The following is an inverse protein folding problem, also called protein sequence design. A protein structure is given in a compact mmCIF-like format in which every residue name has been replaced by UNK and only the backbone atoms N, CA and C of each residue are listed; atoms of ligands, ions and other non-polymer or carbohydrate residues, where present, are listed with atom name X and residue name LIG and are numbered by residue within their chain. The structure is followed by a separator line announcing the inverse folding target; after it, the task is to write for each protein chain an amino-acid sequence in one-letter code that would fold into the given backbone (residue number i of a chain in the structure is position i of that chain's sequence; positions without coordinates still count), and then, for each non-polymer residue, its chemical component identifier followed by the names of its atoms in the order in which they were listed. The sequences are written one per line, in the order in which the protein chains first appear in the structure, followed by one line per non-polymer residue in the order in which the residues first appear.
data_IF_255646986708
#
_entry.id   IF_255646986708
#
_cell.length_a   1.000
_cell.length_b   1.000
_cell.length_c   1.000
_cell.angle_alpha   90.00
_cell.angle_beta   90.00
_cell.angle_gamma   90.00
#
_symmetry.space_group_name_H-M   'P 1'
#
loop_
_entity.id
_entity.type
_entity.pdbx_description
1 polymer ?
#
# COMPACT_ATOMS: atom_id res chain seq x y z
N UNK A 1 -12.38 2.46 2.34
CA UNK A 1 -11.18 3.04 1.18
C UNK A 1 -10.16 3.06 1.39
N UNK A 2 -9.73 3.93 2.40
CA UNK A 2 -8.14 4.57 2.99
C UNK A 2 -7.77 2.76 4.22
N UNK A 3 -8.98 1.72 4.57
CA UNK A 3 -7.57 0.88 5.15
C UNK A 3 -6.90 -0.08 3.77
N UNK A 4 -7.64 -0.27 2.42
CA UNK A 4 -7.46 -0.91 1.92
C UNK A 4 -5.44 -0.24 1.56
N UNK A 5 -5.76 0.69 1.02
CA UNK A 5 -4.63 1.51 0.78
C UNK A 5 -3.46 2.22 1.60
N UNK A 6 -3.96 2.06 2.87
CA UNK A 6 -2.59 1.82 3.98
C UNK A 6 -2.38 0.15 4.05
N UNK A 7 -3.23 -0.92 4.21
CA UNK A 7 -2.41 -2.37 4.01
C UNK A 7 -1.39 -2.31 2.80
N UNK A 8 -2.00 -1.89 1.72
CA UNK A 8 -1.03 -2.03 0.59
C UNK A 8 0.15 -1.58 0.80
N UNK A 9 0.00 -0.20 1.54
CA UNK A 9 1.65 0.48 1.79
C UNK A 9 2.51 -0.08 2.41
N UNK A 10 1.60 -0.83 3.88
CA UNK A 10 2.45 -1.53 4.61
C UNK A 10 2.90 -2.92 4.00
N UNK A 11 1.91 -3.63 3.34
CA UNK A 11 2.46 -5.27 3.34
C UNK A 11 3.35 -4.55 2.23
N UNK A 12 3.86 -3.87 1.33
CA UNK A 12 5.07 -3.34 0.30
C UNK A 12 6.30 -3.47 1.55
N UNK A 13 6.27 -2.51 2.23
CA UNK A 13 7.15 -2.06 3.53
C UNK A 13 7.67 -3.56 4.01
N UNK A 14 6.65 -4.45 4.82
CA UNK A 14 7.26 -5.37 5.12
C UNK A 14 7.60 -6.21 3.93
N UNK A 15 7.31 -6.66 2.94
CA UNK A 15 7.76 -7.27 1.98
C UNK A 15 9.00 -6.74 1.86
N UNK A 16 9.59 -5.77 1.32
CA UNK A 16 11.18 -5.55 1.16
C UNK A 16 12.06 -5.65 2.67
N UNK A 17 11.05 -5.54 3.72
CA UNK A 17 12.00 -5.66 5.32
C UNK A 17 12.13 -7.09 5.08
N UNK A 18 11.18 -8.26 4.95
CA UNK A 18 11.91 -9.31 4.88
C UNK A 18 12.50 -10.05 4.11
N UNK A 19 12.20 -9.57 2.74
CA UNK A 19 13.58 -9.50 1.38
C UNK A 19 14.65 -9.36 2.27
N UNK A 20 14.78 -8.33 2.82
CA UNK A 20 16.48 -7.14 2.96
C UNK A 20 16.68 -8.44 4.34
N UNK A 21 15.97 -9.27 4.87
CA UNK A 21 16.41 -10.41 5.66
C UNK A 21 16.25 -11.80 5.66
N UNK A 22 15.59 -12.24 4.60
CA UNK A 22 15.99 -13.30 3.94
C UNK A 22 17.25 -14.11 3.70
N UNK A 23 18.19 -14.16 4.55
CA UNK A 23 19.23 -14.77 4.12
C UNK A 23 19.13 -16.26 4.45
N UNK A 24 19.74 -17.07 3.70
CA UNK A 24 20.05 -18.72 2.97
C UNK A 24 20.36 -19.46 4.41
N UNK A 25 21.42 -18.87 5.06
CA UNK A 25 21.96 -19.51 6.00
C UNK A 25 21.93 -18.78 7.47
N UNK A 26 21.00 -17.70 7.97
CA UNK A 26 20.17 -16.88 8.80
C UNK A 26 19.38 -18.32 10.02
N UNK A 27 19.98 -18.35 10.94
CA UNK A 27 19.15 -19.29 12.06
C UNK A 27 18.09 -18.04 12.42
N UNK A 28 16.49 -18.15 12.52
CA UNK A 28 15.52 -17.50 12.92
C UNK A 28 15.32 -17.64 14.87
N UNK A 29 16.44 -16.37 14.73
CA UNK A 29 16.64 -16.20 15.95
C UNK A 29 15.61 -14.60 16.93
N UNK A 30 15.15 -14.87 17.85
CA UNK A 30 14.32 -13.45 18.68
C UNK A 30 15.01 -12.24 18.29
N UNK A 31 16.25 -12.23 18.01
CA UNK A 31 16.77 -11.05 17.70
C UNK A 31 17.15 -10.15 16.83
N UNK A 32 17.01 -10.90 15.75
CA UNK A 32 17.25 -10.61 14.04
C UNK A 32 15.28 -10.49 14.09
N UNK A 33 14.78 -11.00 14.48
CA UNK A 33 13.00 -11.03 14.19
C UNK A 33 13.21 -9.52 14.65
N UNK A 34 13.23 -8.74 16.25
CA UNK A 34 13.02 -7.73 16.75
C UNK A 34 14.12 -6.69 15.84
N UNK A 35 14.83 -6.69 15.47
CA UNK A 35 15.91 -6.16 14.70
C UNK A 35 14.81 -5.95 13.29
N UNK A 36 14.62 -6.35 12.52
CA UNK A 36 13.67 -6.62 11.24
C UNK A 36 12.41 -5.55 12.07
N UNK A 37 12.08 -6.02 12.92
CA UNK A 37 10.74 -4.93 13.81
C UNK A 37 11.37 -3.69 14.20
N UNK A 38 12.38 -3.54 14.42
CA UNK A 38 12.92 -1.93 14.81
C UNK A 38 13.32 -1.23 13.17
N UNK A 39 13.25 -1.98 12.34
CA UNK A 39 14.09 -1.57 10.76
C UNK A 39 12.99 -1.33 10.32
N UNK A 40 11.43 -2.01 10.37
CA UNK A 40 10.55 -2.01 9.77
C UNK A 40 9.66 -0.20 10.11
N UNK A 41 9.94 -0.27 11.49
CA UNK A 41 9.14 0.68 12.42
C UNK A 41 10.15 2.10 11.86
N UNK A 42 11.37 1.83 11.76
CA UNK A 42 12.09 3.19 11.01
C UNK A 42 11.62 3.64 10.03
N UNK A 43 11.56 2.73 8.74
CA UNK A 43 11.29 2.52 7.42
C UNK A 43 10.36 3.70 7.21
N UNK A 44 9.29 2.89 8.07
CA UNK A 44 7.75 2.89 7.76
C UNK A 44 7.54 4.57 8.47
N UNK A 45 8.12 5.15 9.46
CA UNK A 45 8.11 6.04 10.33
C UNK A 45 8.56 6.75 9.40
N UNK A 46 9.75 7.03 9.62
CA UNK A 46 10.67 7.89 8.55
C UNK A 46 9.68 8.52 7.12
N UNK A 47 9.28 7.09 5.93
CA UNK A 47 8.55 7.50 5.18
C UNK A 47 7.42 8.58 5.34
N UNK A 48 6.81 8.16 6.37
CA UNK A 48 5.71 9.01 6.66
C UNK A 48 5.82 10.63 7.22
N UNK A 49 6.80 10.45 8.08
CA UNK A 49 7.09 11.75 8.22
C UNK A 49 7.77 12.56 7.00
N UNK A 50 8.84 12.14 6.16
CA UNK A 50 8.96 12.61 5.05
C UNK A 50 7.95 12.98 3.72
N UNK A 51 7.35 11.99 3.59
CA UNK A 51 5.80 12.07 2.73
C UNK A 51 4.79 13.37 3.26
N UNK A 52 4.51 13.37 4.49
CA UNK A 52 3.95 14.42 5.52
C UNK A 52 4.80 16.00 5.38
N UNK A 53 5.84 16.35 5.65
CA UNK A 53 6.34 17.33 5.31
C UNK A 53 6.66 17.39 4.07
N UNK A 54 6.56 17.12 2.67
CA UNK A 54 6.74 17.14 1.75
C UNK A 54 5.09 17.25 1.47
N UNK A 55 4.23 16.94 1.39
CA UNK A 55 2.75 17.33 1.65
C UNK A 55 2.30 19.02 2.32
N UNK A 56 2.87 18.75 3.14
CA UNK A 56 3.01 20.46 4.09
C UNK A 56 3.59 21.17 3.17
N UNK A 57 4.48 20.87 2.79
CA UNK A 57 5.25 22.01 1.81
C UNK A 57 5.12 22.59 0.49
N UNK A 58 4.79 21.47 0.17
CA UNK A 58 3.66 21.92 -1.36
C UNK A 58 2.21 22.59 -1.13
N UNK A 59 1.84 21.99 0.02
CA UNK A 59 0.56 22.96 0.57
C UNK A 59 0.80 24.42 0.68
N UNK A 60 1.88 24.49 1.37
CA UNK A 60 2.53 26.17 1.88
C UNK A 60 3.10 26.75 0.82
N UNK A 61 3.72 26.23 -0.24
CA UNK A 61 4.03 26.71 -1.54
C UNK A 61 2.70 27.19 -2.46
N UNK A 62 1.99 26.28 -2.58
CA UNK A 62 0.75 26.81 -3.47
C UNK A 62 0.04 27.88 -2.55
N UNK A 63 -0.30 28.21 -1.37
CA UNK A 63 -0.48 29.16 -0.43
C UNK A 63 0.11 30.27 -0.89
N UNK A 64 1.44 30.72 -1.15
CA UNK A 64 2.45 31.54 -0.71
C UNK A 64 2.52 32.17 -2.07
N UNK A 65 2.41 31.36 -3.31
CA UNK A 65 2.55 30.99 -4.91
C UNK A 65 0.75 31.98 -5.42
N UNK A 66 0.29 32.40 -4.34
CA UNK A 66 -1.51 32.76 -4.88
C UNK A 66 -1.51 32.38 -5.57
N UNK A 67 -1.39 30.72 -6.83
CA UNK A 67 -1.86 30.85 -7.99
C UNK A 67 -3.01 30.80 -8.29
N UNK A 68 -3.92 30.81 -7.08
CA UNK A 68 -5.57 30.55 -7.36
C UNK A 68 -5.99 32.17 -7.79
N UNK A 69 -5.09 33.46 -7.65
CA UNK A 69 -5.76 34.68 -8.13
C UNK A 69 -5.46 34.65 -9.78
N UNK A 70 -4.77 33.63 -10.47
CA UNK A 70 -4.46 33.62 -12.00
C UNK A 70 -5.46 32.64 -12.60
N UNK A 71 -6.24 32.98 -13.30
CA UNK A 71 -6.92 31.85 -13.85
C UNK A 71 -6.07 31.13 -15.21
N UNK A 72 -5.02 31.73 -15.88
CA UNK A 72 -4.06 31.26 -16.99
C UNK A 72 -3.36 30.37 -16.07
N UNK A 73 -3.08 29.98 -15.07
CA UNK A 73 -2.18 29.46 -14.68
C UNK A 73 -2.88 28.17 -13.75
N UNK A 74 -3.80 27.65 -14.11
CA UNK A 74 -4.50 26.21 -14.15
C UNK A 74 -3.89 25.13 -14.40
N UNK A 75 -2.99 25.13 -15.76
CA UNK A 75 -2.31 23.81 -16.30
C UNK A 75 -1.19 23.94 -14.94
N UNK A 76 -0.21 25.11 -14.80
CA UNK A 76 1.26 25.15 -13.77
C UNK A 76 0.75 24.35 -12.49
N UNK A 77 -0.55 24.98 -12.20
CA UNK A 77 -1.03 24.39 -10.56
C UNK A 77 -1.58 22.77 -10.37
N UNK A 78 -1.91 22.32 -11.39
CA UNK A 78 -2.15 20.78 -11.81
C UNK A 78 -1.01 20.19 -11.87
N UNK A 79 -0.14 20.42 -13.16
CA UNK A 79 1.34 20.05 -13.07
C UNK A 79 1.79 20.23 -11.83
N UNK A 80 1.81 20.79 -11.20
CA UNK A 80 3.14 21.46 -9.54
C UNK A 80 2.37 20.37 -8.65
N UNK A 81 0.99 20.07 -8.74
CA UNK A 81 0.34 19.08 -8.22
C UNK A 81 0.59 17.48 -8.56
N UNK A 82 0.59 17.46 -9.68
CA UNK A 82 1.79 16.04 -9.82
C UNK A 82 2.90 15.85 -9.92
N UNK A 83 3.93 16.59 -9.72
CA UNK A 83 4.79 16.81 -9.21
C UNK A 83 5.45 16.73 -7.87
N UNK A 84 4.61 17.34 -6.95
CA UNK A 84 4.93 17.13 -5.60
C UNK A 84 5.30 15.92 -4.97
N UNK A 85 4.15 14.67 -5.44
CA UNK A 85 3.95 13.77 -4.57
C UNK A 85 4.87 12.64 -5.05
N UNK A 86 5.54 13.03 -6.59
CA UNK A 86 6.99 12.00 -7.08
C UNK A 86 8.11 12.02 -6.41
N UNK A 87 8.17 14.08 -5.83
CA UNK A 87 9.60 14.20 -5.78
C UNK A 87 9.69 13.87 -4.12
N UNK A 88 8.58 13.67 -3.37
CA UNK A 88 8.49 12.78 -2.26
C UNK A 88 8.71 11.30 -2.71
N UNK A 89 8.57 10.75 -2.92
CA UNK A 89 8.82 9.76 -3.80
C UNK A 89 10.60 9.50 -3.57
N UNK A 90 10.69 10.22 -5.02
CA UNK A 90 12.72 10.61 -4.63
C UNK A 90 13.29 10.78 -3.94
N UNK A 91 12.83 12.08 -2.87
CA UNK A 91 13.17 12.52 -1.66
C UNK A 91 13.20 11.07 -0.63
N UNK A 92 12.53 10.43 -0.48
CA UNK A 92 12.43 9.33 0.65
C UNK A 92 13.54 7.90 -0.06
N UNK A 93 13.08 7.67 -1.30
CA UNK A 93 14.10 6.57 -2.07
C UNK A 93 15.45 6.97 -1.65
N UNK A 94 16.32 8.65 -1.80
CA UNK A 94 17.20 8.62 -1.95
C UNK A 94 17.63 9.08 -0.11
N UNK A 95 16.68 8.59 0.82
CA UNK A 95 17.06 8.72 2.52
C UNK A 95 16.96 6.94 2.55
N UNK A 96 16.89 6.37 1.58
CA UNK A 96 16.53 4.44 1.71
C UNK A 96 15.60 4.62 2.62
N UNK A 97 14.65 5.08 2.88
CA UNK A 97 13.04 4.93 3.05
C UNK A 97 12.23 4.55 2.17
N UNK A 98 11.18 4.12 2.41
CA UNK A 98 10.00 3.81 1.46
C UNK A 98 9.56 4.69 0.82
N UNK A 99 9.83 5.05 -0.78
CA UNK A 99 9.13 5.71 -1.78
C UNK A 99 7.66 5.61 -2.00
N UNK A 100 7.48 4.81 -1.86
CA UNK A 100 6.04 4.12 -1.71
C UNK A 100 4.79 4.84 -0.59
N UNK A 101 5.45 4.61 0.68
CA UNK A 101 4.60 5.50 1.55
C UNK A 101 4.68 7.05 1.63
N UNK A 102 5.91 7.43 1.06
CA UNK A 102 6.55 8.92 0.85
C UNK A 102 5.36 9.53 0.45
N UNK A 103 4.96 8.60 -0.73
CA UNK A 103 3.89 9.21 -1.62
C UNK A 103 2.94 9.04 -1.60
N UNK A 104 2.02 8.28 -0.74
CA UNK A 104 0.87 8.17 -0.02
C UNK A 104 0.72 9.15 0.69
N UNK A 105 1.84 9.01 1.78
CA UNK A 105 1.30 10.11 2.75
C UNK A 105 1.29 11.94 2.09
N UNK A 106 2.04 11.91 1.61
CA UNK A 106 2.15 13.73 0.44
C UNK A 106 1.20 13.50 -0.05
N UNK A 107 0.13 12.28 -0.76
CA UNK A 107 -1.23 12.69 -1.09
C UNK A 107 -2.41 12.92 -0.72
N UNK A 108 -2.26 12.14 0.75
CA UNK A 108 -3.34 12.38 1.87
C UNK A 108 -2.86 13.65 2.23
N UNK A 109 -1.89 14.64 2.97
CA UNK A 109 -1.61 15.62 3.19
C UNK A 109 -2.26 17.06 1.86
N UNK A 110 -1.47 16.91 0.85
CA UNK A 110 -2.30 17.75 -0.22
C UNK A 110 -3.64 17.63 -0.62
N UNK A 111 -4.08 16.39 -0.50
CA UNK A 111 -5.64 16.00 -0.84
C UNK A 111 -6.43 16.75 0.28
N UNK A 112 -6.07 16.99 1.90
CA UNK A 112 -6.17 17.98 2.73
C UNK A 112 -5.71 19.50 3.15
N UNK A 113 -4.74 19.62 2.48
CA UNK A 113 -4.26 20.95 2.86
C UNK A 113 -3.74 21.69 1.64
N UNK A 114 -3.78 21.21 0.75
CA UNK A 114 -3.58 22.03 -0.92
C UNK A 114 -4.41 21.85 -1.13
N UNK A 115 -5.68 21.40 -1.16
CA UNK A 115 -6.58 21.32 -2.18
C UNK A 115 -7.75 22.75 -1.59
N UNK A 116 -7.61 23.16 -0.77
CA UNK A 116 -8.31 24.32 -0.47
C UNK A 116 -7.81 25.44 -0.86
N UNK A 117 -6.06 25.65 -1.20
CA UNK A 117 -4.94 26.40 -1.96
C UNK A 117 -5.30 26.64 -3.58
N UNK A 118 -5.91 25.41 -4.14
CA UNK A 118 -5.77 25.27 -5.10
C UNK A 118 -7.10 26.26 -5.79
N UNK A 119 -6.95 26.51 -7.52
CA UNK A 119 -8.37 26.83 -8.26
C UNK A 119 -9.24 25.46 -8.33
N UNK A 120 -10.59 25.41 -8.76
CA UNK A 120 -11.37 24.68 -8.66
C UNK A 120 -11.19 23.90 -10.12
N UNK A 121 -11.03 24.40 -10.96
CA UNK A 121 -10.33 23.96 -11.83
C UNK A 121 -9.40 23.21 -12.59
N UNK A 122 -8.21 23.59 -11.89
CA UNK A 122 -7.22 23.10 -11.46
C UNK A 122 -7.31 21.14 -10.70
N UNK A 123 -8.21 21.44 -9.32
CA UNK A 123 -8.42 20.32 -8.42
C UNK A 123 -8.90 19.59 -9.71
N UNK A 124 -10.34 20.02 -10.22
CA UNK A 124 -11.01 18.92 -10.90
C UNK A 124 -10.00 18.06 -12.09
N UNK A 125 -9.36 19.17 -13.05
CA UNK A 125 -8.04 18.73 -13.85
C UNK A 125 -7.10 17.44 -12.98
N UNK A 126 -6.79 17.99 -11.96
CA UNK A 126 -5.70 17.45 -11.05
C UNK A 126 -6.33 15.83 -11.14
N UNK A 127 -8.08 15.89 -10.21
CA UNK A 127 -8.42 14.52 -10.11
C UNK A 127 -8.53 13.40 -11.24
N UNK A 128 -9.22 14.55 -12.34
CA UNK A 128 -9.42 13.47 -13.51
C UNK A 128 -8.13 12.88 -14.09
N UNK A 129 -6.88 13.27 -14.33
CA UNK A 129 -5.66 13.39 -14.73
C UNK A 129 -5.22 11.90 -13.64
N UNK A 130 -5.32 11.87 -12.28
CA UNK A 130 -5.35 10.68 -11.32
C UNK A 130 -6.00 9.69 -11.48
N UNK A 131 -7.28 9.86 -11.52
CA UNK A 131 -8.55 9.30 -12.46
C UNK A 131 -8.17 8.45 -13.61
N UNK A 132 -7.48 9.17 -15.18
CA UNK A 132 -6.90 8.47 -15.72
C UNK A 132 -6.04 7.73 -15.79
N UNK A 133 -4.92 8.36 -15.13
CA UNK A 133 -3.62 7.05 -14.35
C UNK A 133 -4.05 5.88 -13.76
N UNK A 134 -4.79 6.01 -12.88
CA UNK A 134 -5.11 4.79 -12.01
C UNK A 134 -5.95 3.77 -13.09
N UNK A 135 -6.91 3.98 -13.97
CA UNK A 135 -7.25 3.13 -15.07
C UNK A 135 -6.46 2.86 -16.06
N UNK A 136 -5.62 3.59 -16.22
CA UNK A 136 -4.69 2.94 -17.00
C UNK A 136 -3.90 1.99 -16.75
N UNK A 137 -3.31 2.41 -15.23
CA UNK A 137 -1.93 1.43 -14.52
C UNK A 137 -3.10 0.19 -14.23
N UNK A 138 -4.50 0.21 -13.79
CA UNK A 138 -4.94 -1.07 -13.60
C UNK A 138 -5.41 -1.64 -14.63
N UNK A 139 -5.20 -1.20 -15.66
CA UNK A 139 -5.14 -2.09 -17.48
C UNK A 139 -4.31 -2.87 -17.20
N UNK A 140 -2.97 -1.87 -17.20
CA UNK A 140 -1.87 -3.00 -17.85
C UNK A 140 -1.45 -4.29 -16.80
N UNK A 141 -1.88 -3.76 -15.66
CA UNK A 141 -1.69 -4.71 -14.28
C UNK A 141 -2.64 -6.22 -14.63
N UNK A 142 -3.97 -5.80 -15.05
CA UNK A 142 -5.08 -6.98 -15.53
C UNK A 142 -4.46 -7.43 -16.51
N UNK A 143 -3.66 -7.04 -17.49
CA UNK A 143 -3.50 -7.13 -18.94
C UNK A 143 -1.86 -8.02 -18.67
N UNK A 144 -1.30 -7.53 -17.53
CA UNK A 144 -0.42 -8.74 -17.51
C UNK A 144 -0.53 -9.67 -16.83
N UNK A 145 -1.47 -9.72 -15.56
CA UNK A 145 -2.09 -10.64 -14.91
C UNK A 145 -2.41 -11.85 -16.07
N UNK A 146 -3.00 -11.28 -16.66
CA UNK A 146 -3.91 -11.96 -17.88
C UNK A 146 -2.65 -13.16 -18.37
N UNK A 147 -1.97 -12.05 -19.25
CA UNK A 147 -0.41 -12.48 -19.97
C UNK A 147 0.36 -14.16 -18.92
N UNK A 148 0.60 -13.51 -18.10
CA UNK A 148 1.00 -14.63 -17.13
C UNK A 148 0.34 -15.92 -16.55
N UNK A 149 -1.39 -15.33 -16.71
CA UNK A 149 -1.90 -16.85 -16.69
C UNK A 149 -1.67 -18.01 -18.05
N UNK A 150 -1.32 -17.25 -18.71
CA UNK A 150 -1.25 -18.40 -20.37
C UNK A 150 0.27 -18.69 -20.50
N UNK A 151 1.34 -18.01 -19.95
CA UNK A 151 2.58 -17.84 -19.94
C UNK A 151 3.00 -19.43 -19.04
N UNK A 152 2.88 -19.03 -17.31
CA UNK A 152 3.20 -20.35 -16.26
C UNK A 152 2.32 -21.51 -17.10
N UNK A 153 2.84 -22.27 -16.36
CA UNK A 153 1.75 -23.55 -16.14
C UNK A 153 1.45 -23.91 -15.37
N UNK A 154 0.68 -22.93 -15.25
CA UNK A 154 -0.14 -23.20 -13.44
C UNK A 154 -1.35 -24.37 -13.05
N UNK A 155 -1.62 -24.87 -14.05
CA UNK A 155 -2.16 -26.14 -14.31
C UNK A 155 -1.55 -27.16 -13.94
N UNK A 156 -0.70 -27.49 -13.49
CA UNK A 156 0.82 -28.59 -13.09
C UNK A 156 -0.16 -28.85 -11.55
N UNK A 157 -0.16 -30.42 -11.18
CA UNK A 157 -1.02 -31.10 -10.13
C UNK A 157 -0.53 -30.17 -8.98
N UNK A 158 0.49 -30.11 -8.32
CA UNK A 158 1.38 -28.95 -7.83
C UNK A 158 0.92 -27.94 -7.29
N UNK A 159 0.90 -26.80 -8.61
CA UNK A 159 0.47 -25.50 -8.66
C UNK A 159 -1.28 -25.54 -7.86
N UNK A 160 -1.93 -26.20 -8.96
CA UNK A 160 -3.40 -26.31 -8.51
C UNK A 160 -3.31 -26.43 -6.75
N UNK A 161 -2.77 -27.42 -5.80
CA UNK A 161 -2.56 -27.69 -4.22
C UNK A 161 -2.28 -27.01 -4.13
N UNK A 162 -1.01 -25.74 -4.21
CA UNK A 162 -0.35 -24.66 -3.47
C UNK A 162 -1.65 -23.62 -3.95
N UNK A 163 -2.21 -23.63 -4.82
CA UNK A 163 -3.26 -22.15 -4.82
C UNK A 163 -4.90 -22.57 -4.34
N UNK A 164 -5.17 -23.99 -3.64
CA UNK A 164 -6.40 -24.37 -2.92
C UNK A 164 -5.86 -23.95 -1.60
N UNK A 165 -4.46 -24.12 -1.76
CA UNK A 165 -4.13 -23.89 -0.12
C UNK A 165 -3.99 -22.27 0.55
N UNK A 166 -2.96 -21.93 -0.77
CA UNK A 166 -3.04 -20.49 -0.17
C UNK A 166 -4.60 -19.06 -0.34
N UNK A 167 -5.36 -20.13 -1.02
CA UNK A 167 -6.97 -19.45 -1.08
C UNK A 167 -7.41 -19.93 0.42
N UNK A 168 -7.01 -20.97 0.66
CA UNK A 168 -7.51 -21.07 2.43
C UNK A 168 -7.01 -20.86 3.21
N UNK A 169 -5.30 -20.28 3.40
CA UNK A 169 -4.58 -19.41 4.02
C UNK A 169 -4.88 -17.77 3.64
N UNK A 170 -5.81 -17.44 3.08
CA UNK A 170 -6.32 -15.77 3.03
C UNK A 170 -7.65 -16.30 3.61
N UNK A 171 -8.51 -16.93 3.94
CA UNK A 171 -9.56 -17.08 3.91
C UNK A 171 -9.31 -16.99 5.81
N UNK A 172 -8.26 -17.95 6.29
CA UNK A 172 -8.17 -18.17 7.73
C UNK A 172 -7.16 -17.07 8.39
N UNK A 173 -6.85 -16.45 7.57
CA UNK A 173 -5.66 -15.25 8.04
C UNK A 173 -5.91 -14.32 8.24
N UNK A 174 -7.83 -14.08 7.36
CA UNK A 174 -8.74 -12.98 7.49
C UNK A 174 -9.38 -12.91 8.46
N UNK A 175 -9.43 -14.30 9.36
CA UNK A 175 -10.68 -13.93 10.70
C UNK A 175 -9.93 -13.30 11.81
N UNK A 176 -9.06 -12.63 11.71
CA UNK A 176 -9.10 -11.38 12.76
C UNK A 176 -9.59 -10.23 12.24
N UNK A 177 -10.59 -10.42 11.28
CA UNK A 177 -11.66 -9.24 10.97
C UNK A 177 -13.02 -9.54 12.36
N UNK A 178 -13.10 -10.36 12.49
CA UNK A 178 -14.50 -10.74 13.13
C UNK A 178 -13.63 -10.53 14.65
N UNK A 179 -12.48 -10.83 15.23
CA UNK A 179 -12.30 -10.35 16.61
C UNK A 179 -11.89 -8.53 16.43
N UNK A 180 -11.05 -7.58 15.19
CA UNK A 180 -11.01 -6.86 15.39
C UNK A 180 -12.20 -5.82 14.94
N UNK A 181 -13.64 -6.08 14.57
CA UNK A 181 -14.74 -5.65 14.73
C UNK A 181 -15.42 -5.98 15.84
N UNK A 182 -15.44 -7.27 16.44
CA UNK A 182 -15.72 -7.62 18.48
C UNK A 182 -15.19 -6.46 19.22
N UNK A 183 -13.37 -6.14 18.93
CA UNK A 183 -12.92 -5.01 19.27
C UNK A 183 -13.56 -3.41 19.05
N UNK A 184 -13.46 -2.89 17.72
CA UNK A 184 -14.27 -1.75 17.96
C UNK A 184 -15.40 -1.71 18.27
N UNK A 185 -16.19 -2.61 17.86
CA UNK A 185 -17.52 -2.96 18.93
C UNK A 185 -17.70 -2.50 20.49
N UNK A 186 -16.35 -3.21 21.03
CA UNK A 186 -16.12 -3.31 22.71
C UNK A 186 -15.79 -1.33 22.88
N UNK A 187 -14.94 -1.56 22.20
CA UNK A 187 -14.06 0.08 22.89
C UNK A 187 -15.21 1.46 22.11
N UNK A 188 -16.28 1.35 21.10
CA UNK A 188 -17.46 1.95 21.25
C UNK A 188 -17.99 1.89 22.26
N UNK A 189 -18.33 0.69 22.60
CA UNK A 189 -19.10 0.31 23.97
C UNK A 189 -18.52 1.01 25.17
N UNK A 190 -17.85 0.81 25.31
CA UNK A 190 -16.95 1.44 26.36
C UNK A 190 -16.96 3.02 26.62
N UNK A 191 -16.49 3.54 25.25
CA UNK A 191 -16.84 5.60 24.61
C UNK A 191 -18.10 5.84 25.70
N UNK A 192 -19.12 5.00 24.95
CA UNK A 192 -20.76 5.22 24.78
C UNK A 192 -21.05 5.35 26.61
N UNK A 193 -20.59 4.67 27.35
CA UNK A 193 -20.88 4.36 28.79
C UNK A 193 -20.38 5.63 29.80
N UNK A 194 -19.39 6.39 29.40
CA UNK A 194 -18.60 7.56 29.64
C UNK A 194 -19.29 8.77 28.84
N UNK A 195 -19.90 8.64 28.22
CA UNK A 195 -20.39 9.96 27.54
C UNK A 195 -22.21 10.03 27.73
N UNK A 196 -22.64 10.95 27.97
CA UNK A 196 -23.71 11.28 28.88
C UNK A 196 -24.97 10.67 28.25
N UNK A 197 -26.12 10.26 29.35
CA UNK A 197 -27.29 9.59 28.71
C UNK A 197 -28.70 10.03 27.56
N UNK A 198 -27.56 10.66 26.09
CA UNK A 198 -28.81 11.61 25.62
C UNK A 198 -28.07 11.03 24.23
N UNK A 199 -27.19 10.44 23.76
CA UNK A 199 -26.04 10.37 22.57
C UNK A 199 -26.59 8.48 22.08
N UNK A 200 -27.51 9.28 20.40
CA UNK A 200 -27.94 8.13 19.90
C UNK A 200 -27.17 7.04 19.96
N UNK A 201 -27.73 6.54 19.52
CA UNK A 201 -26.77 4.28 19.60
C UNK A 201 -25.52 4.21 18.69
N UNK A 202 -24.59 4.16 19.09
CA UNK A 202 -23.46 3.67 18.25
C UNK A 202 -24.27 2.61 17.40
N UNK A 203 -23.73 3.25 15.60
CA UNK A 203 -23.81 2.27 15.07
C UNK A 203 -23.15 0.95 15.10
N UNK A 204 -23.63 -0.23 15.08
CA UNK A 204 -22.88 -1.48 15.92
C UNK A 204 -22.93 -1.92 14.38
N UNK A 205 -21.26 -2.38 14.35
CA UNK A 205 -21.36 -3.16 13.01
C UNK A 205 -21.61 -4.61 13.39
N UNK A 206 -22.57 -4.91 12.36
CA UNK A 206 -23.46 -5.89 12.68
C UNK A 206 -22.89 -7.22 11.89
N UNK A 207 -22.60 -8.64 12.39
CA UNK A 207 -22.60 -9.57 12.41
C UNK A 207 -22.32 -9.84 10.68
N UNK A 208 -23.43 -9.53 9.80
CA UNK A 208 -23.54 -9.39 8.22
C UNK A 208 -22.87 -8.81 7.87
N UNK A 209 -22.24 -7.08 8.11
CA UNK A 209 -21.73 -6.00 7.98
C UNK A 209 -19.64 -7.10 8.17
N UNK A 210 -19.64 -7.53 9.19
CA UNK A 210 -18.25 -8.48 9.48
C UNK A 210 -17.93 -9.36 8.35
N UNK A 211 -19.06 -10.01 7.81
CA UNK A 211 -19.04 -11.29 6.89
C UNK A 211 -18.56 -10.44 5.47
N UNK A 212 -19.44 -9.49 5.46
CA UNK A 212 -19.35 -8.74 4.03
C UNK A 212 -17.84 -8.19 3.68
N UNK A 213 -16.96 -7.75 4.91
CA UNK A 213 -15.94 -7.32 4.84
C UNK A 213 -14.99 -8.43 4.96
N UNK A 214 -15.07 -9.12 5.98
CA UNK A 214 -14.67 -10.73 5.82
C UNK A 214 -14.02 -11.22 4.49
N UNK A 215 -15.59 -11.49 3.54
CA UNK A 215 -15.35 -12.10 2.04
C UNK A 215 -14.88 -11.12 0.89
N UNK A 216 -14.99 -9.97 0.97
CA UNK A 216 -15.08 -8.93 0.24
C UNK A 216 -13.58 -8.57 -0.25
N UNK A 217 -12.52 -8.85 0.75
CA UNK A 217 -11.24 -8.17 0.84
C UNK A 217 -10.35 -9.19 -0.47
N UNK A 218 -10.56 -9.58 -1.44
CA UNK A 218 -9.98 -10.68 -2.68
C UNK A 218 -8.52 -9.62 -2.89
N UNK A 219 -7.25 -10.33 -2.79
CA UNK A 219 -5.92 -9.63 -3.16
C UNK A 219 -6.48 -8.97 -4.41
N UNK A 220 -5.86 -7.95 -4.55
CA UNK A 220 -5.34 -7.32 -6.19
C UNK A 220 -4.37 -7.07 -6.63
N UNK A 221 -4.17 -6.24 -7.46
CA UNK A 221 -2.80 -6.01 -8.18
C UNK A 221 -1.23 -5.97 -7.48
N UNK A 222 -1.96 -4.97 -6.14
CA UNK A 222 -0.38 -4.90 -5.48
C UNK A 222 0.13 -6.40 -5.18
N UNK A 223 -0.34 -7.42 -4.67
CA UNK A 223 0.30 -8.73 -4.25
C UNK A 223 0.99 -9.37 -5.65
N UNK A 224 0.35 -8.85 -6.61
CA UNK A 224 0.93 -9.44 -7.46
C UNK A 224 2.22 -9.24 -8.14
N UNK A 225 2.32 -7.92 -8.06
CA UNK A 225 3.30 -6.65 -8.36
C UNK A 225 4.46 -7.01 -7.25
N UNK A 226 4.17 -7.80 -5.79
CA UNK A 226 5.47 -7.98 -4.98
C UNK A 226 5.54 -9.39 -5.59
N UNK A 227 4.68 -10.06 -6.11
CA UNK A 227 5.26 -11.67 -6.12
C UNK A 227 6.54 -11.82 -7.02
N UNK A 228 5.65 -10.97 -8.06
CA UNK A 228 6.42 -10.64 -9.73
C UNK A 228 7.92 -9.91 -9.61
N UNK A 229 8.09 -9.19 -8.70
CA UNK A 229 9.14 -8.08 -7.91
C UNK A 229 9.73 -9.20 -7.70
N UNK A 230 9.54 -10.14 -6.73
CA UNK A 230 10.44 -11.58 -6.04
C UNK A 230 10.92 -12.24 -6.71
N UNK A 231 10.28 -12.88 -7.90
CA UNK A 231 10.59 -13.48 -8.63
C UNK A 231 11.58 -12.89 -9.40
N UNK A 232 11.82 -11.67 -10.08
CA UNK A 232 12.82 -11.27 -10.83
C UNK A 232 14.08 -11.04 -10.24
N UNK A 233 14.01 -11.05 -8.42
CA UNK A 233 15.40 -10.50 -7.83
C UNK A 233 16.00 -11.65 -7.87
N UNK A 234 15.89 -13.17 -8.58
CA UNK A 234 16.52 -14.15 -9.29
C UNK A 234 17.30 -14.68 -7.23
N UNK A 235 16.83 -14.65 -6.27
CA UNK A 235 17.15 -15.06 -4.93
C UNK A 235 16.37 -15.60 -4.55
N UNK A 236 14.99 -15.71 -5.13
CA UNK A 236 14.20 -16.95 -4.56
C UNK A 236 13.88 -18.38 -5.20
N UNK A 237 14.02 -18.46 -6.06
CA UNK A 237 13.96 -19.46 -7.36
C UNK A 237 15.69 -20.18 -6.63
N UNK A 238 16.59 -20.14 -6.92
CA UNK A 238 17.76 -20.29 -6.05
C UNK A 238 17.62 -20.59 -4.05
N UNK A 239 16.58 -20.10 -3.28
CA UNK A 239 16.69 -20.31 -2.45
C UNK A 239 15.67 -21.26 -2.06
N UNK A 240 14.38 -21.14 -3.10
CA UNK A 240 13.23 -22.45 -2.55
C UNK A 240 13.92 -23.84 -3.72
N UNK A 241 14.99 -23.89 -4.61
CA UNK A 241 15.27 -25.04 -5.26
C UNK A 241 15.87 -26.13 -4.43
N UNK A 242 16.55 -25.38 -3.73
CA UNK A 242 17.60 -26.28 -2.49
C UNK A 242 18.39 -26.61 -2.98
N UNK A 243 19.75 -25.70 -3.28
CA UNK A 243 21.29 -25.89 -3.67
C UNK A 243 21.80 -26.83 -4.75
N UNK A 244 21.30 -26.80 -5.98
CA UNK A 244 21.77 -28.11 -7.02
C UNK A 244 22.92 -27.31 -7.81
N UNK A 245 23.81 -27.03 -7.20
CA UNK A 245 24.78 -26.18 -8.31
C UNK A 245 25.17 -26.82 -9.68
N UNK A 246 25.68 -26.23 -10.52
CA UNK A 246 25.29 -26.81 -12.35
C UNK A 246 24.49 -27.12 -13.00
N UNK A 247 24.64 -26.50 -14.05
CA UNK A 247 25.18 -25.97 -14.96
C UNK A 247 24.86 -25.41 -16.26
N UNK A 248 25.33 -24.19 -16.81
CA UNK A 248 24.93 -24.19 -18.15
C UNK A 248 24.16 -22.47 -18.63
N UNK A 249 24.78 -21.59 -18.47
CA UNK A 249 25.86 -20.86 -19.64
C UNK A 249 24.80 -21.16 -21.05
N UNK A 250 24.77 -19.64 -21.39
CA UNK A 250 24.34 -19.31 -22.79
C UNK A 250 23.18 -20.22 -23.86
N UNK A 251 22.32 -20.13 -23.91
CA UNK A 251 21.57 -19.88 -25.23
C UNK A 251 19.98 -19.37 -25.65
#
# INVERSE_FOLDING_TARGET
FGESVLNDAVAIVLARTILAFNQPDAEVRLMPVLQAGGLFCFIFVGSLVTGAFAGAFAALLFKFLRLRMHHDKQVLEAALAFAFPWAAYYAAEALELSGIVAILFAGIVMATYARDNLSEQAVELTRDAFECLAIIAETFIFNYLGMAFFTFPIFDQLAWRFGLCALAACFVGRLHVFGGTAAVNAYRRRLHRGAHAGAAPPSRISYRHAFLVWFSGLRGGVAFAIAAASYNSGDFTDACSGGGGGEGAWA
#
